data_IF_124178445841
#
_entry.id   IF_124178445841
#
_cell.length_a   1.000
_cell.length_b   1.000
_cell.length_c   1.000
_cell.angle_alpha   90.00
_cell.angle_beta   90.00
_cell.angle_gamma   90.00
#
_symmetry.space_group_name_H-M   'P 1'
#
loop_
_entity.id
_entity.type
_entity.pdbx_description
1 polymer ?
#
# COMPACT_ATOMS: atom_id res chain seq x y z
N UNK A 1 -18.62 4.76 -10.72
CA UNK A 1 -18.55 4.00 -9.99
C UNK A 1 -18.05 4.66 -8.55
N UNK A 2 -18.34 4.17 -7.19
CA UNK A 2 -17.77 5.43 -6.54
C UNK A 2 -16.12 4.89 -6.21
N UNK A 3 -15.35 5.80 -5.78
CA UNK A 3 -13.97 5.48 -5.63
C UNK A 3 -13.49 5.00 -4.26
N UNK A 4 -12.41 4.21 -4.82
CA UNK A 4 -12.08 3.44 -2.92
C UNK A 4 -12.25 4.64 -1.97
N UNK A 5 -13.04 4.42 -0.58
CA UNK A 5 -12.20 4.80 0.36
C UNK A 5 -10.88 4.69 1.38
N UNK A 6 -10.55 5.70 1.88
CA UNK A 6 -9.42 5.49 3.14
C UNK A 6 -9.42 4.61 3.24
N UNK A 7 -10.45 4.22 4.19
CA UNK A 7 -10.44 2.64 5.37
C UNK A 7 -10.72 1.22 3.95
N UNK A 8 -11.07 1.30 3.03
CA UNK A 8 -10.84 0.17 2.35
C UNK A 8 -9.82 0.01 2.12
N UNK A 9 -8.86 0.82 1.25
CA UNK A 9 -7.44 0.82 1.19
C UNK A 9 -6.65 0.23 2.49
N UNK A 10 -6.66 1.07 3.57
CA UNK A 10 -6.24 1.01 4.87
C UNK A 10 -6.54 -0.55 5.57
N UNK A 11 -7.85 -1.47 5.23
CA UNK A 11 -7.60 -2.27 5.64
C UNK A 11 -7.38 -3.10 4.91
N UNK A 12 -6.33 -3.03 3.62
CA UNK A 12 -5.81 -4.23 3.16
C UNK A 12 -4.64 -4.14 3.63
N UNK A 13 -3.64 -2.73 3.43
CA UNK A 13 -2.15 -2.91 4.21
C UNK A 13 -2.06 -3.17 6.10
N UNK A 14 -3.44 -3.13 6.92
CA UNK A 14 -3.94 -3.94 7.84
C UNK A 14 -3.55 -5.36 7.86
N UNK A 15 -4.32 -5.80 6.61
CA UNK A 15 -4.42 -7.62 6.75
C UNK A 15 -3.12 -7.85 6.36
N UNK A 16 -2.30 -7.28 5.19
CA UNK A 16 -0.98 -7.77 5.07
C UNK A 16 0.24 -7.37 6.25
N UNK A 17 -0.17 -6.61 7.18
CA UNK A 17 0.52 -6.31 8.19
C UNK A 17 0.65 -7.61 9.09
N UNK A 18 -0.57 -7.66 9.04
CA UNK A 18 -1.35 -9.02 10.42
C UNK A 18 -0.75 -9.90 9.62
N UNK A 19 0.02 -10.71 8.53
CA UNK A 19 -0.11 -11.92 7.71
C UNK A 19 -1.57 -12.40 7.21
N UNK A 20 -2.56 -11.93 7.18
CA UNK A 20 -3.39 -12.06 6.60
C UNK A 20 -3.98 -12.35 5.42
N UNK A 21 -3.25 -11.46 4.31
CA UNK A 21 -2.66 -11.11 3.05
C UNK A 21 -1.56 -10.72 2.94
N UNK A 22 -0.73 -11.82 1.49
CA UNK A 22 0.45 -11.76 1.52
C UNK A 22 0.30 -9.86 0.21
N UNK A 23 1.75 -9.53 0.98
CA UNK A 23 2.05 -8.44 0.13
C UNK A 23 3.71 -8.70 -0.74
N UNK A 24 3.23 -8.52 -1.95
CA UNK A 24 4.17 -8.67 -2.64
C UNK A 24 4.47 -7.13 -3.63
N UNK A 25 5.82 -7.02 -4.38
CA UNK A 25 6.21 -6.35 -4.72
C UNK A 25 5.78 -6.73 -6.10
N UNK A 26 4.97 -5.30 -7.00
CA UNK A 26 4.69 -5.55 -8.35
C UNK A 26 6.32 -5.49 -9.25
N UNK A 27 7.06 -5.80 -9.79
CA UNK A 27 8.33 -5.48 -11.05
C UNK A 27 8.31 -3.78 -11.93
N UNK A 28 6.98 -2.99 -11.67
CA UNK A 28 7.14 -1.56 -11.84
C UNK A 28 8.00 -0.86 -10.32
N UNK A 29 9.36 -0.89 -10.09
CA UNK A 29 9.98 0.32 -9.98
C UNK A 29 9.94 1.28 -10.45
N UNK A 30 8.78 2.44 -9.85
CA UNK A 30 8.75 3.70 -10.95
C UNK A 30 10.12 4.78 -9.96
N UNK A 31 11.21 4.75 -10.81
CA UNK A 31 12.14 6.02 -10.45
C UNK A 31 11.49 7.03 -9.63
N UNK A 32 12.17 7.14 -8.62
CA UNK A 32 11.49 8.61 -7.88
C UNK A 32 11.04 8.50 -6.09
N UNK A 33 11.72 6.79 -5.84
CA UNK A 33 10.86 6.93 -4.26
C UNK A 33 9.44 6.42 -4.19
N UNK A 34 8.62 5.98 -5.02
CA UNK A 34 7.74 4.95 -5.36
C UNK A 34 7.75 3.55 -5.22
N UNK A 35 7.22 2.82 -4.59
CA UNK A 35 6.94 1.02 -4.77
C UNK A 35 5.29 0.91 -5.36
N UNK A 36 5.36 0.19 -5.87
CA UNK A 36 3.97 -0.18 -6.63
C UNK A 36 3.87 -2.18 -5.78
N UNK A 37 2.84 -2.05 -5.35
CA UNK A 37 2.88 -3.56 -4.45
C UNK A 37 1.40 -3.96 -4.66
N UNK A 38 1.16 -5.07 -4.81
CA UNK A 38 0.33 -6.23 -4.84
C UNK A 38 -0.13 -6.88 -3.35
N UNK A 39 -1.83 -6.80 -3.17
CA UNK A 39 -2.32 -7.59 -1.80
C UNK A 39 -3.78 -8.08 -2.81
N UNK A 40 -3.34 -9.55 -2.84
CA UNK A 40 -4.67 -10.06 -2.99
C UNK A 40 -5.61 -9.73 -4.12
N UNK A 41 -4.99 -8.90 -5.38
CA UNK A 41 -6.03 -8.29 -6.36
C UNK A 41 -5.54 -6.88 -6.34
N UNK A 42 -5.57 -6.53 -5.20
CA UNK A 42 -5.20 -4.67 -4.97
C UNK A 42 -4.33 -4.61 -5.37
N UNK A 43 -3.88 -3.60 -6.28
CA UNK A 43 -2.45 -2.68 -6.81
C UNK A 43 -2.52 -1.73 -5.43
N UNK A 44 -1.42 -1.43 -5.22
CA UNK A 44 -1.30 -0.04 -4.21
C UNK A 44 0.23 0.32 -4.68
N UNK A 45 0.02 2.03 -4.95
CA UNK A 45 1.16 2.99 -5.24
C UNK A 45 1.77 3.46 -4.10
N UNK A 46 2.60 3.21 -3.34
CA UNK A 46 3.24 4.06 -1.85
C UNK A 46 4.07 4.77 -2.58
N UNK A 47 4.11 5.78 -1.54
CA UNK A 47 5.68 7.10 -1.83
C UNK A 47 6.17 6.06 -0.34
N UNK A 48 7.38 6.24 -0.21
CA UNK A 48 8.28 5.41 0.21
C UNK A 48 9.78 6.14 0.26
N UNK A 49 10.04 6.58 1.79
CA UNK A 49 11.29 6.69 2.31
C UNK A 49 11.70 6.04 3.11
N UNK A 50 13.29 6.41 3.25
CA UNK A 50 14.40 5.62 4.03
C UNK A 50 13.52 4.91 5.19
N UNK A 51 12.70 5.79 5.89
CA UNK A 51 11.89 4.91 7.24
C UNK A 51 11.06 4.29 6.99
N UNK A 52 10.55 3.80 5.26
CA UNK A 52 9.24 3.33 4.91
C UNK A 52 7.97 3.78 3.92
N UNK A 53 7.36 3.42 3.94
CA UNK A 53 5.93 3.74 3.22
C UNK A 53 5.57 5.11 3.99
N UNK A 54 5.27 6.61 3.63
CA UNK A 54 4.65 7.58 3.68
C UNK A 54 3.33 7.91 3.46
N UNK A 55 2.89 7.64 2.21
CA UNK A 55 1.88 8.12 1.68
C UNK A 55 1.45 6.86 0.82
N UNK A 56 0.14 6.45 0.80
CA UNK A 56 -0.36 5.88 -0.59
C UNK A 56 -1.11 7.18 -1.55
N UNK A 57 -0.75 6.76 -3.01
CA UNK A 57 -0.68 7.49 -3.77
C UNK A 57 -2.14 7.09 -4.58
N UNK A 58 -2.12 6.07 -4.90
CA UNK A 58 -3.20 5.16 -5.29
C UNK A 58 -3.40 4.23 -5.09
N UNK A 59 -4.42 3.77 -5.44
CA UNK A 59 -4.81 2.12 -5.06
C UNK A 59 -5.97 1.51 -6.58
N UNK A 60 -6.20 0.89 -6.92
CA UNK A 60 -7.44 -0.26 -7.50
C UNK A 60 -7.46 -1.50 -6.88
N UNK A 61 -8.50 -1.53 -6.48
CA UNK A 61 -9.63 -3.10 -6.34
C UNK A 61 -9.54 -3.87 -6.97
N UNK A 62 -9.69 -5.27 -6.67
CA UNK A 62 -9.92 -6.01 -7.84
C UNK A 62 -11.65 -6.32 -8.69
N UNK A 63 -12.05 -4.99 -8.25
CA UNK A 63 -13.80 -4.87 -8.81
C UNK A 63 -13.18 -3.74 -10.21
N UNK A 64 -11.86 -3.11 -10.29
CA UNK A 64 -11.44 -2.15 -10.75
C UNK A 64 -11.84 -0.68 -10.41
N UNK A 65 -12.22 -0.94 -9.17
CA UNK A 65 -12.60 0.54 -8.54
C UNK A 65 -11.56 1.25 -8.02
N UNK A 66 -11.26 2.60 -8.26
CA UNK A 66 -9.95 3.21 -8.03
C UNK A 66 -9.81 4.11 -6.82
N UNK A 67 -9.04 4.54 -6.09
CA UNK A 67 -8.75 5.43 -5.17
C UNK A 67 -7.41 5.89 -5.73
N UNK A 68 -7.58 7.33 -4.88
CA UNK A 68 -6.10 7.96 -5.09
C UNK A 68 -6.43 9.61 -4.13
N UNK A 69 -5.05 10.18 -3.86
CA UNK A 69 -4.80 10.97 -2.96
C UNK A 69 -5.73 11.88 -2.92
N UNK A 70 -6.62 12.65 -4.39
CA UNK A 70 -7.70 13.40 -5.01
C UNK A 70 -8.87 13.08 -4.14
N UNK A 71 -9.09 11.56 -4.01
CA UNK A 71 -10.39 11.04 -3.96
C UNK A 71 -10.86 10.90 -2.71
N UNK A 72 -9.59 10.80 -1.72
CA UNK A 72 -9.97 10.37 -0.20
C UNK A 72 -9.47 11.76 0.58
N UNK A 73 -10.55 12.06 1.09
CA UNK A 73 -10.56 13.39 1.87
C UNK A 73 -9.17 14.24 2.54
N UNK A 74 -8.34 14.00 1.80
CA UNK A 74 -7.11 14.52 2.24
C UNK A 74 -6.28 13.04 3.48
N UNK A 75 -7.05 12.38 3.68
CA UNK A 75 -6.68 11.26 4.35
C UNK A 75 -5.88 10.26 4.00
N UNK A 76 -5.10 9.81 3.96
CA UNK A 76 -3.86 8.79 3.47
C UNK A 76 -3.78 7.35 4.09
N UNK A 77 -4.41 6.55 3.94
CA UNK A 77 -4.45 4.94 4.03
C UNK A 77 -3.35 4.51 4.84
N UNK A 78 -1.95 4.94 4.42
CA UNK A 78 -0.92 4.56 5.09
C UNK A 78 -0.40 5.56 6.67
N UNK A 79 -1.34 6.75 6.74
CA UNK A 79 -1.12 7.63 7.93
C UNK A 79 -2.10 7.33 9.08
N UNK A 80 -3.27 6.05 8.44
CA UNK A 80 -4.35 5.10 9.31
C UNK A 80 -3.26 4.04 10.28
N UNK A 81 -2.51 3.88 10.09
CA UNK A 81 -1.34 2.40 10.42
C UNK A 81 -0.80 2.96 11.78
N UNK A 82 -1.34 2.01 12.82
CA UNK A 82 -0.69 2.03 13.86
C UNK A 82 1.00 1.79 13.71
N UNK A 83 2.09 2.35 14.33
CA UNK A 83 3.35 2.02 14.25
C UNK A 83 4.18 0.66 14.24
N UNK A 84 3.10 -0.30 14.90
CA UNK A 84 3.48 -2.33 14.60
C UNK A 84 2.92 -2.41 13.17
N UNK A 85 1.72 -1.78 12.84
CA UNK A 85 1.28 -2.34 11.20
C UNK A 85 2.43 -1.68 10.43
N UNK A 86 2.78 -0.27 10.72
CA UNK A 86 3.70 0.26 9.84
C UNK A 86 5.12 -0.94 9.95
N UNK A 87 5.32 -0.58 10.99
CA UNK A 87 6.84 -1.38 11.15
C UNK A 87 7.02 -2.68 10.40
N UNK A 88 5.47 -3.55 10.10
CA UNK A 88 5.29 -4.86 9.72
C UNK A 88 5.21 -4.09 8.04
N UNK A 89 4.36 -3.78 7.50
CA UNK A 89 5.11 -3.27 6.04
C UNK A 89 6.27 -3.30 5.48
N UNK A 90 7.04 -2.33 6.73
CA UNK A 90 8.06 -2.25 6.37
C UNK A 90 9.06 -3.63 6.13
N UNK A 91 8.89 -4.53 7.10
CA UNK A 91 9.27 -5.47 6.82
C UNK A 91 9.44 -6.35 5.75
N UNK A 92 8.02 -6.20 5.62
CA UNK A 92 7.43 -7.26 4.22
C UNK A 92 8.32 -6.33 2.72
N UNK A 93 7.67 -5.11 2.58
CA UNK A 93 8.63 -4.39 1.49
C UNK A 93 10.03 -4.99 1.36
N UNK A 94 10.47 -4.91 2.73
CA UNK A 94 11.99 -5.36 2.61
C UNK A 94 12.52 -6.84 2.30
N UNK A 95 11.70 -7.85 2.50
CA UNK A 95 11.62 -9.34 2.25
C UNK A 95 11.34 -9.71 0.85
N UNK A 96 10.26 -8.62 0.21
CA UNK A 96 9.93 -8.67 -1.12
C UNK A 96 10.66 -8.49 -2.07
N UNK A 97 11.96 -7.97 -1.93
CA UNK A 97 13.37 -6.97 -2.75
C UNK A 97 14.07 -8.04 -2.95
N UNK A 98 14.38 -9.40 -1.73
CA UNK A 98 15.40 -10.01 -2.28
C UNK A 98 15.01 -11.34 -2.61
N UNK A 99 15.19 -10.96 -4.13
CA UNK A 99 15.38 -12.30 -5.00
C UNK A 99 16.75 -12.69 -5.22
N UNK A 100 17.23 -13.68 -4.62
CA UNK A 100 18.17 -14.63 -4.53
C UNK A 100 18.65 -15.04 -6.70
#
# INVERSE_FOLDING_TARGET
>A
MKALTTREVYQQLRDAAMGVRALQRADRFSQDGLQQVTIDGWLLTLEVSSSGPTRCLYCRGPDGREGSFESWLRTDPVSLLSAWELAQIVRLLGEAGKVT
#
